data_IF_198300142061
#
_entry.id   IF_198300142061
#
_cell.length_a   1.000
_cell.length_b   1.000
_cell.length_c   1.000
_cell.angle_alpha   90.00
_cell.angle_beta   90.00
_cell.angle_gamma   90.00
#
_symmetry.space_group_name_H-M   'P 1'
#
loop_
_entity.id
_entity.type
_entity.pdbx_description
1 polymer ?
#
# COMPACT_ATOMS: atom_id res chain seq x y z
N UNK A 1 72.70 -9.27 -12.17
CA UNK A 1 72.24 -10.45 -11.92
C UNK A 1 70.48 -10.26 -11.56
N UNK A 2 69.97 -9.76 -12.00
CA UNK A 2 68.07 -9.55 -11.14
C UNK A 2 67.71 -11.19 -11.08
N UNK A 3 67.22 -11.25 -9.75
CA UNK A 3 66.74 -12.66 -9.66
C UNK A 3 65.02 -12.12 -9.83
N UNK A 4 64.78 -12.77 -10.86
CA UNK A 4 63.40 -13.40 -10.60
C UNK A 4 62.95 -13.91 -9.33
N UNK A 5 62.06 -13.34 -8.74
CA UNK A 5 61.22 -13.65 -7.66
C UNK A 5 59.74 -14.66 -8.35
N UNK A 6 59.82 -15.79 -8.26
CA UNK A 6 58.15 -16.36 -8.73
C UNK A 6 57.32 -15.87 -7.62
N UNK A 7 56.13 -15.58 -8.40
CA UNK A 7 54.91 -15.29 -7.67
C UNK A 7 54.49 -16.47 -7.13
N UNK A 8 54.36 -16.38 -5.80
CA UNK A 8 53.40 -17.74 -4.82
C UNK A 8 52.31 -18.24 -5.57
N UNK A 9 51.74 -19.43 -6.25
CA UNK A 9 50.66 -19.82 -7.36
C UNK A 9 49.14 -19.39 -6.19
N UNK A 10 49.45 -19.39 -4.99
CA UNK A 10 48.34 -19.02 -4.10
C UNK A 10 47.93 -17.80 -4.30
N UNK A 11 48.71 -16.68 -4.26
CA UNK A 11 48.54 -14.96 -4.55
C UNK A 11 47.90 -14.83 -6.28
N UNK A 12 48.26 -15.75 -7.16
CA UNK A 12 47.52 -15.83 -8.39
C UNK A 12 45.91 -16.32 -8.25
N UNK A 13 45.87 -17.45 -7.82
CA UNK A 13 44.46 -18.14 -7.06
C UNK A 13 43.37 -17.35 -6.11
N UNK A 14 43.98 -16.40 -5.25
CA UNK A 14 43.46 -15.33 -4.62
C UNK A 14 42.66 -14.16 -5.69
N UNK A 15 43.79 -13.89 -6.63
CA UNK A 15 43.52 -12.34 -7.18
C UNK A 15 42.64 -13.08 -8.11
N UNK A 16 42.91 -13.87 -8.70
CA UNK A 16 41.41 -14.79 -9.92
C UNK A 16 40.04 -15.04 -9.23
N UNK A 17 40.21 -15.99 -7.86
CA UNK A 17 38.94 -15.65 -7.60
C UNK A 17 38.46 -14.71 -6.77
N UNK A 18 38.91 -13.18 -6.54
CA UNK A 18 38.53 -11.76 -6.42
C UNK A 18 37.86 -11.01 -7.59
N UNK A 19 38.94 -11.64 -8.63
CA UNK A 19 38.18 -10.87 -10.09
C UNK A 19 36.97 -11.85 -10.75
N UNK A 20 36.65 -13.29 -10.16
CA UNK A 20 35.49 -13.88 -10.61
C UNK A 20 34.27 -13.31 -9.83
N UNK A 21 34.69 -13.06 -8.35
CA UNK A 21 33.55 -12.40 -7.77
C UNK A 21 33.29 -11.33 -7.97
N UNK A 22 34.16 -10.28 -8.49
CA UNK A 22 33.56 -8.86 -8.67
C UNK A 22 33.15 -8.97 -10.02
N UNK A 23 33.28 -9.88 -11.20
CA UNK A 23 32.81 -10.12 -12.42
C UNK A 23 30.96 -10.82 -12.48
N UNK A 24 31.20 -12.12 -11.40
CA UNK A 24 29.74 -12.15 -10.79
C UNK A 24 29.20 -11.08 -10.39
N UNK A 25 29.56 -10.06 -9.90
CA UNK A 25 28.84 -8.88 -9.09
C UNK A 25 28.11 -7.96 -10.24
N UNK A 26 28.62 -8.08 -11.46
CA UNK A 26 29.09 -7.10 -12.90
C UNK A 26 27.46 -7.85 -13.26
N UNK A 27 26.95 -8.76 -13.40
CA UNK A 27 25.80 -9.50 -13.86
C UNK A 27 24.52 -9.34 -13.10
N UNK A 28 24.94 -8.72 -11.95
CA UNK A 28 23.45 -8.07 -11.08
C UNK A 28 22.98 -6.78 -11.77
N UNK A 29 22.38 -7.30 -13.11
CA UNK A 29 21.07 -6.23 -14.21
C UNK A 29 20.97 -5.43 -13.07
N UNK A 30 21.46 -4.28 -13.50
CA UNK A 30 20.70 -3.15 -13.13
C UNK A 30 18.95 -3.60 -13.33
N UNK A 31 18.25 -3.50 -12.55
CA UNK A 31 16.75 -3.62 -12.38
C UNK A 31 16.60 -2.44 -14.04
N UNK A 32 16.30 -2.52 -14.73
CA UNK A 32 16.48 -1.42 -16.24
C UNK A 32 15.50 -0.18 -15.56
N UNK A 33 15.67 0.32 -15.21
CA UNK A 33 14.79 1.69 -14.13
C UNK A 33 14.04 2.34 -15.96
N UNK A 34 12.77 1.29 -16.09
CA UNK A 34 12.66 1.02 -17.23
C UNK A 34 12.26 2.47 -17.56
N UNK A 35 12.55 2.75 -18.93
CA UNK A 35 12.62 4.42 -19.31
C UNK A 35 11.80 4.37 -20.10
N UNK A 36 10.97 3.81 -20.43
CA UNK A 36 9.63 3.75 -21.43
C UNK A 36 8.51 4.54 -20.95
N UNK A 37 8.26 4.06 -19.40
CA UNK A 37 7.29 4.98 -18.64
C UNK A 37 6.92 6.59 -18.46
N UNK A 38 8.38 7.17 -18.81
CA UNK A 38 8.29 8.57 -18.43
C UNK A 38 8.31 8.80 -16.39
N UNK A 39 8.17 9.88 -16.25
CA UNK A 39 8.24 10.65 -15.17
C UNK A 39 6.68 9.61 -14.36
N UNK A 40 6.33 8.96 -13.18
CA UNK A 40 5.58 8.90 -12.32
C UNK A 40 4.95 9.78 -12.02
N UNK A 41 3.68 9.40 -12.60
CA UNK A 41 2.20 10.20 -12.32
C UNK A 41 1.01 9.49 -11.60
N UNK A 42 1.21 10.17 -9.92
CA UNK A 42 -0.50 9.45 -9.24
C UNK A 42 -1.68 10.28 -9.60
N UNK A 43 -2.62 9.56 -10.19
CA UNK A 43 -3.70 10.26 -10.10
C UNK A 43 -5.21 9.75 -9.90
N UNK A 44 -5.79 10.46 -9.54
CA UNK A 44 -7.43 10.60 -8.56
C UNK A 44 -7.55 9.10 -9.31
N UNK A 45 -8.43 8.12 -8.39
CA UNK A 45 -8.87 7.05 -8.77
C UNK A 45 -9.98 7.21 -9.62
N UNK A 46 -10.75 8.26 -9.55
CA UNK A 46 -11.76 8.42 -10.61
C UNK A 46 -11.61 8.83 -12.08
N UNK A 47 -9.89 9.38 -12.03
CA UNK A 47 -9.51 10.18 -13.18
C UNK A 47 -8.92 8.89 -14.61
N UNK A 48 -9.18 7.24 -13.85
CA UNK A 48 -8.38 6.39 -14.29
C UNK A 48 -9.39 5.76 -15.32
N UNK A 49 -9.00 5.47 -16.31
CA UNK A 49 -9.56 4.42 -17.41
C UNK A 49 -9.73 2.77 -16.73
N UNK A 50 -10.89 2.60 -17.09
CA UNK A 50 -11.32 1.27 -16.81
C UNK A 50 -10.54 -0.14 -16.81
N UNK A 51 -9.28 0.10 -17.86
CA UNK A 51 -8.34 -0.82 -17.82
C UNK A 51 -7.43 -0.09 -17.24
N UNK A 52 -6.88 0.73 -16.78
CA UNK A 52 -6.09 1.09 -15.59
C UNK A 52 -6.24 0.56 -14.16
N UNK A 53 -8.02 1.09 -14.31
CA UNK A 53 -8.42 0.22 -13.19
C UNK A 53 -8.02 -1.36 -12.66
N UNK A 54 -8.34 -1.72 -13.72
CA UNK A 54 -8.38 -3.26 -13.62
C UNK A 54 -6.54 -3.53 -13.72
N UNK A 55 -5.78 -3.10 -14.16
CA UNK A 55 -4.27 -3.41 -14.50
C UNK A 55 -3.79 -2.73 -13.03
N UNK A 56 -4.18 -2.18 -12.17
CA UNK A 56 -3.84 -2.13 -10.58
C UNK A 56 -4.24 -2.81 -9.72
N UNK A 57 -5.64 -3.40 -9.62
CA UNK A 57 -6.20 -4.40 -9.11
C UNK A 57 -5.27 -5.36 -9.22
N UNK A 58 -4.98 -5.90 -10.61
CA UNK A 58 -4.45 -7.17 -11.21
C UNK A 58 -2.92 -7.37 -10.71
N UNK A 59 -2.44 -5.98 -10.52
CA UNK A 59 -1.07 -6.54 -9.56
C UNK A 59 -1.36 -6.48 -8.03
N UNK A 60 -2.35 -6.00 -7.82
CA UNK A 60 -2.70 -6.09 -5.98
C UNK A 60 -3.03 -7.88 -6.00
N UNK A 61 -3.46 -8.20 -6.76
CA UNK A 61 -4.00 -9.77 -6.79
C UNK A 61 -2.54 -10.30 -7.04
N UNK A 62 -1.77 -10.42 -7.61
CA UNK A 62 -0.72 -10.76 -7.80
C UNK A 62 0.36 -10.63 -6.59
N UNK A 63 0.11 -9.57 -6.04
CA UNK A 63 1.00 -9.36 -4.70
C UNK A 63 0.37 -10.30 -3.64
N UNK A 64 -1.11 -10.29 -3.33
CA UNK A 64 -1.30 -11.06 -2.13
C UNK A 64 -0.84 -12.12 -2.79
N UNK A 65 -1.07 -13.08 -4.08
CA UNK A 65 -1.08 -14.55 -4.27
C UNK A 65 0.72 -14.82 -4.05
N UNK A 66 1.65 -13.87 -4.36
CA UNK A 66 2.73 -14.41 -4.32
C UNK A 66 3.17 -13.97 -2.21
N UNK A 67 2.66 -13.57 -1.78
CA UNK A 67 2.70 -13.39 -0.32
C UNK A 67 3.06 -12.13 0.15
N UNK A 68 3.67 -11.27 -1.18
CA UNK A 68 4.20 -9.62 -0.91
C UNK A 68 3.14 -8.58 -0.48
N UNK A 69 1.97 -8.51 -0.82
CA UNK A 69 1.20 -7.82 0.58
C UNK A 69 0.94 -8.25 1.91
N UNK A 70 0.98 -9.34 1.92
CA UNK A 70 1.31 -9.74 3.05
C UNK A 70 2.38 -9.13 4.04
N UNK A 71 3.65 -9.23 3.71
CA UNK A 71 4.93 -9.00 3.95
C UNK A 71 4.97 -7.38 4.45
N UNK A 72 4.24 -6.95 3.44
CA UNK A 72 4.02 -5.43 4.10
C UNK A 72 3.52 -4.79 5.18
N UNK A 73 2.06 -5.85 5.11
CA UNK A 73 1.46 -5.93 5.89
C UNK A 73 2.35 -5.94 7.25
N UNK A 74 3.01 -7.24 7.61
CA UNK A 74 4.34 -7.12 8.93
C UNK A 74 5.06 -5.81 8.76
N UNK A 75 5.68 -5.51 7.74
CA UNK A 75 6.52 -4.69 7.94
C UNK A 75 5.80 -3.48 8.73
N UNK A 76 4.62 -3.06 8.81
CA UNK A 76 3.58 -1.89 8.95
C UNK A 76 3.41 -2.34 10.53
N UNK A 77 2.87 -3.14 10.38
CA UNK A 77 2.35 -4.09 12.06
C UNK A 77 3.73 -4.14 12.92
N UNK A 78 4.45 -4.72 12.20
CA UNK A 78 5.37 -4.55 13.33
C UNK A 78 5.62 -3.60 14.65
N UNK A 79 5.93 -3.81 15.85
CA UNK A 79 5.73 -2.98 17.06
C UNK A 79 6.57 -1.45 16.92
N UNK A 80 7.98 -1.97 16.59
CA UNK A 80 9.01 -0.96 16.70
C UNK A 80 8.80 0.34 15.33
N UNK A 81 8.09 -0.82 13.84
CA UNK A 81 8.14 -0.03 12.90
C UNK A 81 7.07 1.18 12.52
N UNK A 82 6.04 0.60 13.75
CA UNK A 82 4.55 0.98 13.68
C UNK A 82 4.55 2.66 14.55
N UNK A 83 5.91 2.47 15.46
CA UNK A 83 5.88 3.38 16.47
C UNK A 83 6.50 4.50 15.61
N UNK A 84 7.59 4.11 14.42
CA UNK A 84 8.21 5.10 13.77
C UNK A 84 7.16 6.09 12.88
N UNK A 85 6.46 4.97 12.23
CA UNK A 85 5.07 5.41 11.32
C UNK A 85 4.22 6.26 11.85
N UNK A 86 4.22 6.16 13.35
CA UNK A 86 2.90 6.99 13.66
C UNK A 86 3.13 7.77 15.39
N UNK A 87 2.34 8.65 15.47
CA UNK A 87 2.55 9.85 16.67
C UNK A 87 4.43 10.36 16.62
N UNK A 88 4.56 10.26 15.65
CA UNK A 88 5.62 11.57 15.49
C UNK A 88 5.64 12.46 14.08
N UNK A 89 6.60 13.34 14.19
CA UNK A 89 6.67 14.05 12.49
C UNK A 89 7.26 13.56 11.22
N UNK A 90 7.44 12.14 11.90
CA UNK A 90 8.25 11.82 10.61
C UNK A 90 6.97 10.50 10.08
N UNK A 91 5.71 10.74 10.66
CA UNK A 91 4.64 9.87 9.89
C UNK A 91 4.56 9.84 8.42
N UNK A 92 4.12 11.69 8.12
CA UNK A 92 4.40 11.75 6.49
C UNK A 92 5.38 11.38 5.33
N UNK A 93 6.67 10.91 6.16
CA UNK A 93 7.95 10.88 5.32
C UNK A 93 7.88 9.14 5.44
N UNK A 94 7.43 8.81 6.44
CA UNK A 94 7.29 7.21 6.26
C UNK A 94 6.56 6.55 5.74
N UNK A 95 5.41 7.12 5.81
CA UNK A 95 4.43 6.67 4.85
C UNK A 95 4.89 6.91 3.43
N UNK A 96 5.33 8.49 3.25
CA UNK A 96 5.83 8.50 1.45
C UNK A 96 6.85 7.41 1.12
N UNK A 97 7.70 7.11 2.05
CA UNK A 97 8.62 5.54 1.65
C UNK A 97 7.74 4.35 1.57
N UNK A 98 7.04 4.04 2.95
CA UNK A 98 6.44 3.16 2.29
C UNK A 98 5.45 2.58 1.05
N UNK A 99 5.12 3.64 0.89
CA UNK A 99 4.08 3.55 -0.35
C UNK A 99 5.10 3.67 -1.50
N UNK A 100 6.32 4.61 -1.84
CA UNK A 100 7.53 4.17 -2.55
C UNK A 100 7.97 2.83 -2.57
N UNK A 101 8.10 2.55 -1.80
CA UNK A 101 8.33 0.42 -1.94
C UNK A 101 7.38 -0.04 -2.35
N UNK A 102 5.96 -0.17 -1.47
CA UNK A 102 4.74 -0.74 -2.13
C UNK A 102 4.59 -0.89 -3.70
N UNK A 103 4.95 0.59 -4.25
CA UNK A 103 4.61 0.76 -5.83
C UNK A 103 5.81 0.24 -6.54
N UNK A 104 7.38 0.21 -6.44
CA UNK A 104 8.10 -0.77 -6.57
C UNK A 104 7.92 -1.68 -6.53
N UNK A 105 7.56 -2.24 -5.89
CA UNK A 105 6.98 -3.94 -5.61
C UNK A 105 6.14 -4.41 -6.74
N UNK A 106 4.83 -3.91 -6.64
CA UNK A 106 3.44 -4.19 -7.72
C UNK A 106 4.44 -4.05 -9.19
N UNK A 107 5.09 -3.04 -9.30
CA UNK A 107 5.43 -2.71 -10.66
C UNK A 107 6.72 -3.34 -11.47
N UNK A 108 7.15 -4.46 -10.20
CA UNK A 108 8.21 -5.78 -10.25
C UNK A 108 7.91 -6.99 -10.56
N UNK A 109 6.83 -6.89 -9.94
CA UNK A 109 5.79 -8.43 -10.63
C UNK A 109 5.52 -9.24 -11.27
N UNK A 110 5.43 -8.12 -12.98
CA UNK A 110 5.09 -8.41 -14.03
C UNK A 110 5.47 -7.42 -15.09
N UNK A 111 6.10 -7.72 -16.14
CA UNK A 111 6.48 -6.50 -17.15
C UNK A 111 5.10 -5.74 -17.46
N UNK A 112 4.18 -5.84 -17.01
CA UNK A 112 2.55 -5.35 -17.97
C UNK A 112 2.37 -3.96 -16.64
N UNK A 113 3.08 -4.40 -15.65
CA UNK A 113 3.13 -3.50 -14.03
C UNK A 113 3.77 -2.60 -14.27
N UNK A 114 5.12 -2.59 -15.17
CA UNK A 114 6.06 -1.64 -15.05
C UNK A 114 5.80 -0.15 -14.90
N UNK A 115 4.38 0.03 -15.19
CA UNK A 115 4.40 1.76 -15.57
C UNK A 115 3.42 1.94 -14.74
N UNK A 116 2.44 0.99 -13.75
CA UNK A 116 1.70 1.45 -13.12
C UNK A 116 2.11 2.99 -11.84
N UNK A 117 0.92 3.53 -11.32
CA UNK A 117 1.57 4.15 -10.38
C UNK A 117 0.26 4.09 -9.08
N UNK A 118 0.27 3.89 -7.97
CA UNK A 118 -1.02 3.93 -6.32
C UNK A 118 -1.65 5.26 -7.28
N UNK A 119 -2.74 5.24 -7.32
CA UNK A 119 -3.71 5.90 -7.81
C UNK A 119 -3.65 6.90 -6.25
N UNK A 120 -4.59 7.79 -6.05
CA UNK A 120 -5.05 8.36 -4.68
C UNK A 120 -6.55 8.69 -4.65
N UNK A 121 -6.97 8.68 -3.27
CA UNK A 121 -8.19 8.51 -3.29
C UNK A 121 -8.83 9.73 -2.77
N UNK A 122 -9.38 10.62 -3.74
CA UNK A 122 -10.21 11.72 -3.35
C UNK A 122 -11.99 11.80 -2.88
N UNK A 123 -11.39 11.97 -0.87
CA UNK A 123 -12.34 11.59 -0.21
C UNK A 123 -13.07 13.34 -0.34
N UNK A 124 -12.46 14.11 -0.83
CA UNK A 124 -13.21 15.79 -0.78
C UNK A 124 -14.33 15.64 -1.40
N UNK A 125 -13.79 15.06 -2.98
CA UNK A 125 -14.81 15.03 -3.44
C UNK A 125 -15.89 13.79 -3.54
N UNK A 126 -15.72 13.02 -2.40
CA UNK A 126 -16.64 11.92 -2.04
C UNK A 126 -17.58 12.54 -0.98
N UNK A 127 -16.84 13.37 0.16
CA UNK A 127 -17.81 13.87 1.20
C UNK A 127 -18.28 15.18 0.40
N UNK A 128 -18.11 16.19 -0.43
CA UNK A 128 -18.71 17.08 -1.05
C UNK A 128 -20.33 16.42 -1.66
N UNK A 129 -20.05 14.98 -2.18
CA UNK A 129 -21.24 14.19 -2.70
C UNK A 129 -22.28 14.15 -1.51
N UNK A 130 -22.12 14.10 -0.46
CA UNK A 130 -21.96 13.32 0.36
C UNK A 130 -23.03 15.07 1.26
N UNK A 131 -22.36 16.18 1.39
CA UNK A 131 -23.20 17.13 1.96
C UNK A 131 -24.11 17.83 0.79
N UNK A 132 -23.78 17.58 -1.00
CA UNK A 132 -25.13 17.52 -1.61
C UNK A 132 -26.16 16.55 -1.78
N UNK A 133 -26.26 15.57 -0.42
CA UNK A 133 -27.24 14.83 -0.35
C UNK A 133 -27.32 13.85 -1.29
N UNK A 134 -25.86 13.60 -2.83
CA UNK A 134 -26.02 12.83 -3.78
C UNK A 134 -26.06 11.27 -3.64
N UNK A 135 -25.25 11.34 -1.99
CA UNK A 135 -25.20 9.89 -1.52
C UNK A 135 -25.53 9.51 0.43
N UNK A 136 -25.67 8.13 0.56
CA UNK A 136 -26.03 8.87 1.80
C UNK A 136 -25.17 8.05 2.96
N UNK A 137 -24.01 7.42 2.58
CA UNK A 137 -22.79 6.95 3.60
C UNK A 137 -21.28 6.72 2.55
N UNK A 138 -20.71 6.18 3.34
CA UNK A 138 -19.13 6.56 3.04
C UNK A 138 -19.09 5.42 2.26
N UNK A 139 -19.90 4.11 1.72
CA UNK A 139 -19.74 3.32 0.47
C UNK A 139 -20.35 4.20 -0.41
N UNK A 140 -21.50 4.57 0.03
CA UNK A 140 -22.73 5.18 -1.62
C UNK A 140 -21.89 6.14 -2.36
N UNK A 141 -20.89 7.38 -1.36
CA UNK A 141 -20.47 8.23 -1.55
C UNK A 141 -19.49 8.31 -2.58
N UNK A 142 -18.45 6.99 -2.67
CA UNK A 142 -17.13 6.80 -3.07
C UNK A 142 -17.07 5.43 -4.13
N UNK A 143 -16.47 6.25 -5.63
CA UNK A 143 -16.22 4.83 -6.44
C UNK A 143 -14.93 4.10 -6.05
N UNK A 144 -14.58 4.02 -5.64
CA UNK A 144 -13.39 3.37 -5.18
C UNK A 144 -13.34 2.84 -3.77
N UNK A 145 -14.10 2.53 -3.14
CA UNK A 145 -14.74 2.15 -2.35
C UNK A 145 -15.33 0.82 -2.92
N UNK A 146 -16.64 1.17 -3.81
CA UNK A 146 -16.90 0.00 -4.71
C UNK A 146 -16.51 -0.60 -5.51
N UNK A 147 -15.26 -0.03 -6.29
CA UNK A 147 -14.59 -0.74 -7.15
C UNK A 147 -13.63 -1.39 -6.27
N UNK A 148 -13.19 -1.41 -4.99
CA UNK A 148 -12.36 -1.97 -4.07
C UNK A 148 -13.20 -3.14 -3.68
N UNK A 149 -14.64 -3.87 -4.04
CA UNK A 149 -15.27 -4.79 -3.08
C UNK A 149 -16.00 -4.43 -2.44
N UNK A 150 -16.46 -2.74 -1.84
CA UNK A 150 -17.57 -2.50 -1.10
C UNK A 150 -16.71 -3.37 0.47
N UNK A 151 -17.97 -3.50 1.18
CA UNK A 151 -18.32 -3.92 2.44
C UNK A 151 -18.93 -4.67 3.18
N UNK A 152 -19.86 -5.67 1.78
CA UNK A 152 -20.46 -7.14 1.96
C UNK A 152 -19.83 -7.84 2.69
N UNK A 153 -20.55 -8.64 3.26
CA UNK A 153 -19.53 -10.08 3.81
C UNK A 153 -20.11 -11.08 4.96
N UNK A 154 -20.29 -11.93 4.88
CA UNK A 154 -20.51 -12.55 6.28
C UNK A 154 -19.33 -12.08 7.13
N UNK A 155 -19.82 -11.38 8.34
CA UNK A 155 -19.26 -11.29 9.77
C UNK A 155 -18.02 -12.34 10.13
N UNK A 156 -16.78 -11.78 10.37
CA UNK A 156 -15.64 -12.69 10.72
C UNK A 156 -14.82 -12.43 11.86
N UNK A 157 -13.72 -13.00 12.36
CA UNK A 157 -12.77 -12.65 12.69
C UNK A 157 -11.45 -13.35 12.38
N UNK A 158 -10.45 -12.51 12.29
CA UNK A 158 -9.47 -13.21 11.56
C UNK A 158 -8.03 -12.84 12.48
N UNK A 159 -6.83 -13.91 12.15
CA UNK A 159 -5.62 -13.37 12.72
C UNK A 159 -4.98 -12.94 12.21
N UNK A 160 -4.38 -11.45 11.39
CA UNK A 160 -3.79 -11.05 10.73
C UNK A 160 -2.52 -10.66 11.24
N UNK A 161 -1.41 -10.96 11.08
CA UNK A 161 0.09 -11.18 11.82
C UNK A 161 -0.32 -11.00 13.09
N UNK A 162 -1.24 -12.05 13.69
CA UNK A 162 -0.94 -11.69 15.22
C UNK A 162 -2.02 -10.91 15.80
N UNK A 163 -2.72 -9.88 15.16
CA UNK A 163 -3.59 -8.98 16.09
C UNK A 163 -5.31 -9.52 15.02
N UNK A 164 -6.19 -9.37 15.83
CA UNK A 164 -7.46 -9.94 15.83
C UNK A 164 -8.12 -8.66 15.37
N UNK A 165 -8.52 -8.93 14.11
CA UNK A 165 -9.36 -8.02 13.56
C UNK A 165 -10.54 -8.65 13.08
N UNK A 166 -11.43 -7.63 13.33
CA UNK A 166 -13.27 -8.36 13.53
C UNK A 166 -13.42 -7.74 12.14
N UNK A 167 -14.86 -7.62 11.67
CA UNK A 167 -14.87 -7.30 10.26
C UNK A 167 -16.22 -8.07 9.49
N UNK A 168 -16.87 -7.53 8.21
CA UNK A 168 -17.21 -8.60 7.04
C UNK A 168 -16.11 -8.61 6.26
N UNK A 169 -16.16 -10.31 5.91
CA UNK A 169 -15.40 -10.86 5.21
C UNK A 169 -15.61 -10.57 3.66
N UNK A 170 -14.24 -9.35 3.05
CA UNK A 170 -14.68 -9.23 1.77
C UNK A 170 -13.34 -10.11 0.89
N UNK A 171 -14.53 -10.25 -0.28
CA UNK A 171 -13.13 -11.19 -1.18
C UNK A 171 -13.21 -10.36 -2.48
N UNK A 172 -13.92 -9.11 -2.46
CA UNK A 172 -13.80 -8.27 -3.80
C UNK A 172 -14.58 -8.72 -5.04
N UNK A 173 -14.90 -10.03 -5.39
CA UNK A 173 -15.62 -10.32 -6.27
C UNK A 173 -17.39 -9.94 -6.45
N UNK A 174 -17.55 -8.71 -5.36
CA UNK A 174 -18.88 -7.67 -5.91
C UNK A 174 -18.35 -6.65 -7.08
N UNK A 175 -17.07 -6.20 -7.30
CA UNK A 175 -16.70 -5.60 -8.24
C UNK A 175 -15.92 -6.26 -9.07
N UNK A 176 -16.10 -5.54 -10.44
CA UNK A 176 -15.51 -6.01 -11.91
C UNK A 176 -13.76 -6.14 -12.01
N UNK A 177 -13.28 -5.06 -11.00
CA UNK A 177 -11.85 -5.07 -10.88
C UNK A 177 -10.97 -6.09 -9.89
N UNK A 178 -11.78 -5.90 -8.38
CA UNK A 178 -11.07 -6.80 -7.35
C UNK A 178 -11.20 -8.51 -7.56
N UNK A 179 -10.15 -8.19 -6.55
CA UNK A 179 -9.94 -10.22 -6.22
C UNK A 179 -9.58 -10.24 -4.76
N UNK A 180 -9.65 -10.33 -4.21
CA UNK A 180 -9.18 -10.89 -2.64
C UNK A 180 -9.01 -12.32 -2.28
N UNK A 181 -9.39 -13.19 -3.20
CA UNK A 181 -9.45 -14.54 -3.34
C UNK A 181 -8.46 -15.41 -2.73
N UNK A 182 -6.99 -14.65 -2.86
CA UNK A 182 -5.76 -14.98 -2.12
C UNK A 182 -5.04 -14.18 -1.72
N UNK A 183 -6.10 -13.58 -0.75
CA UNK A 183 -5.27 -12.77 0.55
C UNK A 183 -5.07 -13.57 1.38
N UNK A 184 -4.03 -13.62 2.38
CA UNK A 184 -3.24 -14.02 3.83
C UNK A 184 -3.12 -13.65 4.43
N UNK A 185 -3.16 -13.82 5.64
CA UNK A 185 -2.96 -13.25 7.02
C UNK A 185 -1.58 -12.78 7.36
N UNK A 186 -0.70 -13.59 6.54
CA UNK A 186 0.80 -13.09 6.89
C UNK A 186 1.88 -14.19 5.31
N UNK A 187 2.84 -13.61 5.18
CA UNK A 187 3.11 -13.67 4.32
C UNK A 187 3.75 -15.17 4.39
N UNK A 188 3.86 -16.17 5.12
CA UNK A 188 4.33 -17.49 5.79
C UNK A 188 3.31 -18.30 5.16
N UNK A 189 1.95 -17.91 5.19
CA UNK A 189 0.83 -18.63 4.81
C UNK A 189 0.30 -18.53 3.19
N UNK A 190 -0.45 -19.97 3.39
CA UNK A 190 -0.82 -19.56 1.65
C UNK A 190 -1.50 -21.04 1.26
N UNK A 191 -2.36 -20.66 0.11
CA UNK A 191 -3.23 -21.91 -0.50
C UNK A 191 -4.45 -21.77 0.13
N UNK A 192 -4.82 -23.21 0.67
CA UNK A 192 -6.07 -23.42 1.32
C UNK A 192 -6.37 -23.01 3.01
N UNK A 193 -4.84 -22.33 3.67
CA UNK A 193 -4.59 -21.84 4.57
C UNK A 193 -5.13 -20.70 4.66
N UNK A 194 -5.59 -19.66 3.62
CA UNK A 194 -5.36 -18.28 3.77
C UNK A 194 -6.67 -18.18 3.63
N UNK A 195 -7.65 -16.89 4.04
CA UNK A 195 -8.82 -17.22 4.05
C UNK A 195 -9.66 -16.20 2.78
N UNK A 196 -8.86 -15.64 2.31
CA UNK A 196 -9.66 -15.31 1.04
C UNK A 196 -10.21 -14.01 1.05
N UNK A 197 -10.25 -13.37 2.08
CA UNK A 197 -11.13 -12.29 1.97
C UNK A 197 -10.34 -11.23 3.07
N UNK A 198 -10.27 -10.03 2.84
CA UNK A 198 -10.32 -8.85 4.00
C UNK A 198 -11.47 -8.57 4.83
N UNK A 199 -11.32 -8.79 6.93
CA UNK A 199 -12.34 -7.76 7.09
C UNK A 199 -12.51 -6.13 7.09
N UNK A 200 -13.73 -5.97 6.61
CA UNK A 200 -13.83 -4.26 6.72
C UNK A 200 -15.16 -3.94 7.41
N UNK A 201 -14.99 -2.96 8.19
CA UNK A 201 -16.32 -2.36 8.66
C UNK A 201 -17.63 -2.21 7.77
N UNK A 202 -18.47 -1.88 8.27
CA UNK A 202 -19.82 -1.68 7.29
C UNK A 202 -19.96 -0.34 6.67
N UNK A 203 -19.17 -0.18 6.03
CA UNK A 203 -19.44 1.10 4.93
C UNK A 203 -20.28 1.70 4.35
N UNK A 204 -21.48 0.66 3.97
CA UNK A 204 -22.72 0.76 3.55
C UNK A 204 -23.67 1.94 4.46
N UNK A 205 -23.41 1.42 5.69
CA UNK A 205 -24.59 2.22 6.75
C UNK A 205 -23.90 2.87 7.68
N UNK A 206 -22.53 3.14 7.32
CA UNK A 206 -21.82 4.01 8.05
C UNK A 206 -21.38 5.95 7.24
N UNK A 207 -21.75 6.76 7.99
CA UNK A 207 -21.35 8.18 7.13
C UNK A 207 -20.36 8.46 7.36
N UNK A 208 -20.40 9.11 5.68
CA UNK A 208 -19.20 9.81 5.42
C UNK A 208 -18.24 10.59 6.53
N UNK A 209 -17.35 10.87 7.19
CA UNK A 209 -16.40 11.09 8.14
C UNK A 209 -16.56 12.43 7.85
N UNK A 210 -16.53 13.63 9.05
CA UNK A 210 -17.10 15.05 8.63
C UNK A 210 -15.31 15.83 8.39
N UNK A 211 -15.27 16.95 8.10
CA UNK A 211 -13.90 17.36 8.18
C UNK A 211 -12.94 17.67 6.65
N UNK A 212 -13.62 17.05 5.65
CA UNK A 212 -12.94 16.95 4.35
C UNK A 212 -13.83 18.22 3.38
N UNK A 213 -13.71 19.33 3.72
CA UNK A 213 -14.26 20.38 3.07
C UNK A 213 -12.69 21.04 2.48
N UNK A 214 -12.62 21.44 1.40
CA UNK A 214 -11.63 22.31 0.93
C UNK A 214 -10.92 23.59 1.87
N UNK A 215 -11.53 23.99 2.29
CA UNK A 215 -11.63 25.53 3.20
C UNK A 215 -10.70 24.50 4.55
N UNK A 216 -10.59 22.93 5.06
CA UNK A 216 -10.46 23.05 5.83
C UNK A 216 -9.04 22.25 5.22
N UNK A 217 -8.59 21.77 3.88
CA UNK A 217 -7.41 21.55 3.53
C UNK A 217 -6.78 22.88 3.37
N UNK A 218 -7.31 23.90 2.41
CA UNK A 218 -6.49 25.12 2.64
C UNK A 218 -5.88 25.81 4.19
N UNK A 219 -7.00 25.39 4.93
CA UNK A 219 -6.22 25.74 6.49
C UNK A 219 -5.28 25.02 7.11
N UNK A 220 -5.13 23.63 6.76
CA UNK A 220 -3.80 22.74 7.17
C UNK A 220 -2.94 22.96 6.19
N UNK A 221 -2.77 23.64 4.86
CA UNK A 221 -1.71 23.74 3.76
C UNK A 221 -1.12 25.13 4.26
N UNK A 222 -1.63 26.08 4.83
CA UNK A 222 -1.39 27.43 4.90
C UNK A 222 0.01 27.10 6.45
N UNK A 223 0.71 26.08 7.05
CA UNK A 223 1.61 25.96 7.40
C UNK A 223 2.06 26.99 8.87
N UNK A 224 0.29 27.41 9.09
CA UNK A 224 0.51 28.92 10.12
C UNK A 224 1.54 28.72 11.12
N UNK A 225 1.17 27.56 11.48
CA UNK A 225 1.26 26.89 13.51
C UNK A 225 2.51 25.86 12.51
N UNK A 226 3.39 25.79 11.68
CA UNK A 226 4.25 24.75 11.32
C UNK A 226 4.20 23.12 11.38
N UNK A 227 5.50 22.83 10.63
CA UNK A 227 5.49 21.10 10.33
C UNK A 227 4.63 20.18 11.23
N UNK A 228 5.52 20.80 12.43
CA UNK A 228 4.72 19.28 13.84
C UNK A 228 2.96 19.46 13.56
N UNK A 229 2.72 20.73 14.20
CA UNK A 229 1.38 21.17 13.77
C UNK A 229 0.32 20.25 13.05
N UNK A 230 1.01 20.79 11.84
CA UNK A 230 0.64 20.18 10.22
C UNK A 230 0.33 18.26 10.05
N UNK A 231 1.35 18.27 10.58
CA UNK A 231 1.59 16.42 10.67
C UNK A 231 0.75 15.93 11.75
N UNK A 232 0.64 16.50 12.72
CA UNK A 232 -0.78 16.30 13.63
C UNK A 232 -1.82 15.99 13.77
N UNK A 233 -2.08 17.20 13.15
CA UNK A 233 -3.15 17.48 12.61
C UNK A 233 -3.68 16.67 11.42
N UNK A 234 -3.25 16.24 10.64
CA UNK A 234 -3.19 15.37 9.39
C UNK A 234 -3.73 14.08 9.40
N UNK A 235 -2.55 13.56 10.90
CA UNK A 235 -2.72 12.10 11.38
C UNK A 235 -3.78 11.92 12.65
N UNK A 236 -3.79 12.81 13.41
CA UNK A 236 -5.04 12.57 14.43
C UNK A 236 -6.14 13.01 13.92
N UNK A 237 -6.78 13.70 12.92
CA UNK A 237 -7.92 14.45 11.96
C UNK A 237 -7.77 13.19 10.78
N UNK A 238 -8.01 14.61 9.53
CA UNK A 238 -8.62 13.76 8.40
C UNK A 238 -7.98 11.99 8.09
N UNK A 239 -6.88 12.17 8.33
CA UNK A 239 -6.44 10.13 8.67
C UNK A 239 -6.91 9.12 8.94
N UNK A 240 -6.79 9.96 11.16
CA UNK A 240 -7.83 9.10 11.71
C UNK A 240 -9.24 8.58 11.37
N UNK A 241 -9.44 9.57 11.04
CA UNK A 241 -11.09 9.49 10.68
C UNK A 241 -11.36 8.61 9.76
N UNK A 242 -10.80 8.39 8.51
CA UNK A 242 -10.74 7.86 7.48
C UNK A 242 -10.69 6.35 7.93
N UNK A 243 -9.38 5.79 8.53
CA UNK A 243 -9.58 4.57 9.50
C UNK A 243 -10.41 3.89 10.35
N UNK A 244 -11.12 5.40 11.16
CA UNK A 244 -12.04 4.64 12.09
C UNK A 244 -13.36 4.39 11.15
N UNK A 245 -13.66 5.21 10.23
CA UNK A 245 -14.60 5.02 8.78
C UNK A 245 -14.64 3.67 8.34
N UNK A 246 -13.63 3.04 7.65
CA UNK A 246 -13.28 2.07 7.17
C UNK A 246 -13.81 0.92 8.40
N UNK A 247 -13.41 1.19 9.68
CA UNK A 247 -13.44 0.05 10.70
C UNK A 247 -12.65 -1.06 9.64
N UNK A 248 -12.76 -2.48 10.38
CA UNK A 248 -12.24 -3.63 10.01
C UNK A 248 -10.53 -3.73 9.92
N UNK A 249 -10.06 -4.43 8.86
CA UNK A 249 -8.59 -4.20 8.96
C UNK A 249 -7.89 -2.77 9.29
N UNK A 250 -8.46 -1.68 8.37
CA UNK A 250 -8.60 -0.54 8.07
C UNK A 250 -8.12 0.51 9.46
N UNK A 251 -9.11 -0.40 10.94
CA UNK A 251 -8.83 0.50 11.96
C UNK A 251 -8.15 -0.19 12.93
N UNK A 252 -7.22 -0.86 12.51
CA UNK A 252 -6.09 -2.36 13.26
C UNK A 252 -4.88 -1.96 13.36
N UNK A 253 -3.91 -2.74 13.89
CA UNK A 253 -2.18 -2.59 13.61
C UNK A 253 -1.66 -3.14 12.32
N UNK A 254 -2.98 -4.06 11.56
CA UNK A 254 -2.79 -4.58 10.44
C UNK A 254 -3.81 -3.59 9.58
N UNK A 255 -3.45 -2.62 9.37
CA UNK A 255 -4.41 -1.25 8.64
C UNK A 255 -3.82 -1.72 7.12
N UNK A 256 -2.62 -2.03 6.97
CA UNK A 256 -2.16 -2.34 5.58
C UNK A 256 -2.50 -4.01 4.85
N UNK A 257 -3.26 -4.74 5.70
CA UNK A 257 -3.67 -5.66 5.11
C UNK A 257 -5.40 -5.22 4.08
N UNK A 258 -5.93 -4.04 4.12
CA UNK A 258 -6.54 -3.50 3.19
C UNK A 258 -5.90 -3.02 1.92
N UNK A 259 -5.92 -3.15 1.40
CA UNK A 259 -5.36 -2.26 -0.03
C UNK A 259 -6.08 -0.96 -0.20
N UNK A 260 -7.18 -0.53 0.31
CA UNK A 260 -7.49 0.82 0.43
C UNK A 260 -6.37 1.62 1.07
N UNK A 261 -5.98 1.18 1.73
CA UNK A 261 -4.65 1.97 2.75
C UNK A 261 -3.78 2.59 2.17
N UNK A 262 -3.41 2.07 0.56
CA UNK A 262 -2.60 2.41 -0.10
C UNK A 262 -2.99 3.71 -1.20
N UNK A 263 -4.39 4.07 -1.28
CA UNK A 263 -4.88 5.01 -1.83
C UNK A 263 -5.08 5.75 -0.82
N UNK A 264 -5.40 5.46 0.21
CA UNK A 264 -5.81 6.75 1.41
C UNK A 264 -4.28 7.44 1.87
N UNK A 265 -3.23 6.67 1.55
CA UNK A 265 -1.84 7.54 2.14
C UNK A 265 -1.42 8.41 1.65
#
# INVERSE_FOLDING_TARGET
>A
MRTHQAVPKSRVLTFLLGVALFLALSDYSRVNAQTTCGPRVRRSWDDLSAADKKLYHNAITAAMAGGYHALFTEVHSDLPSFSEAHGTCGMIYWHRRYLLAYEDMLRSLDPKFACITIPYWDYFADYAKFLSLTCTSFQSCSTLLNDFGGSSGSAVSLLINGFVVNGYCVNGLASPYANYTTFCEKSTMSGSSCSGCIPRGSWSTTDFPSGFCYSTLTKYLSLQYGYSWFSGNIHFGLHQSIHNAAGGAMASYATTADPIFYNHQ
#
